data_IF_530447075348
#
_entry.id   IF_530447075348
#
_cell.length_a   1.000
_cell.length_b   1.000
_cell.length_c   1.000
_cell.angle_alpha   90.00
_cell.angle_beta   90.00
_cell.angle_gamma   90.00
#
_symmetry.space_group_name_H-M   'P 1'
#
loop_
_entity.id
_entity.type
_entity.pdbx_description
1 polymer ?
#
# COMPACT_ATOMS: atom_id res chain seq x y z
N UNK A 1 -31.82 -33.59 13.57
CA UNK A 1 -30.30 -33.93 13.74
C UNK A 1 -29.88 -35.11 14.28
N UNK A 2 -29.29 -35.70 13.56
CA UNK A 2 -28.67 -36.89 14.29
C UNK A 2 -27.37 -37.31 15.01
N UNK A 3 -27.72 -37.37 16.54
CA UNK A 3 -27.06 -37.52 17.35
C UNK A 3 -25.81 -38.75 17.11
N UNK A 4 -24.63 -38.48 16.82
CA UNK A 4 -23.73 -40.14 17.35
C UNK A 4 -23.04 -39.75 17.90
N UNK A 5 -23.05 -41.30 18.80
CA UNK A 5 -22.51 -41.11 20.18
C UNK A 5 -21.19 -41.47 19.90
N UNK A 6 -20.19 -41.14 20.34
CA UNK A 6 -18.63 -41.41 20.57
C UNK A 6 -18.08 -41.46 21.62
N UNK A 7 -17.55 -42.42 22.01
CA UNK A 7 -16.64 -43.00 22.73
C UNK A 7 -14.96 -42.35 22.96
N UNK A 8 -14.68 -40.96 23.64
CA UNK A 8 -13.51 -40.57 23.57
C UNK A 8 -12.65 -41.04 25.00
N UNK A 9 -11.63 -41.13 24.65
CA UNK A 9 -10.85 -40.76 25.95
C UNK A 9 -9.98 -39.50 26.28
N UNK A 10 -9.49 -38.91 26.93
CA UNK A 10 -9.25 -37.65 27.27
C UNK A 10 -8.19 -37.79 28.86
N UNK A 11 -7.58 -36.86 28.38
CA UNK A 11 -6.26 -37.04 29.66
C UNK A 11 -7.19 -36.49 31.10
N UNK A 12 -6.51 -36.74 31.97
CA UNK A 12 -6.71 -36.28 33.48
C UNK A 12 -7.64 -34.65 33.65
N UNK A 13 -6.38 -34.00 33.03
CA UNK A 13 -6.59 -32.69 32.88
C UNK A 13 -8.00 -32.18 32.21
N UNK A 14 -8.61 -33.02 30.92
CA UNK A 14 -9.24 -32.35 30.20
C UNK A 14 -10.17 -32.36 30.88
N UNK A 15 -10.97 -33.96 31.60
CA UNK A 15 -12.06 -33.87 32.57
C UNK A 15 -11.92 -32.84 33.82
N UNK A 16 -10.78 -32.62 34.48
CA UNK A 16 -11.27 -31.65 35.46
C UNK A 16 -11.33 -30.78 34.57
N UNK A 17 -11.28 -30.13 34.06
CA UNK A 17 -11.48 -28.51 32.85
C UNK A 17 -13.11 -28.51 32.34
N UNK A 18 -13.75 -30.06 31.90
CA UNK A 18 -14.87 -29.99 31.82
C UNK A 18 -15.69 -30.10 32.83
N UNK A 19 -15.47 -30.76 34.06
CA UNK A 19 -16.35 -30.85 34.97
C UNK A 19 -16.11 -29.40 36.11
N UNK A 20 -15.23 -28.65 35.97
CA UNK A 20 -15.20 -26.79 36.43
C UNK A 20 -15.93 -26.35 35.48
N UNK A 21 -16.20 -26.26 34.07
CA UNK A 21 -17.06 -25.83 33.03
C UNK A 21 -18.18 -26.09 33.36
N UNK A 22 -18.83 -27.46 33.68
CA UNK A 22 -20.28 -28.11 34.08
C UNK A 22 -20.63 -26.74 35.18
N UNK A 23 -19.88 -26.76 36.06
CA UNK A 23 -20.31 -26.04 37.29
C UNK A 23 -20.72 -24.50 37.30
N UNK A 24 -19.41 -24.38 36.40
CA UNK A 24 -18.87 -22.56 36.44
C UNK A 24 -20.59 -22.59 34.94
N UNK A 25 -21.00 -23.18 34.73
CA UNK A 25 -21.92 -22.85 33.36
C UNK A 25 -23.67 -23.57 33.77
N UNK A 26 -23.67 -24.21 34.43
CA UNK A 26 -24.76 -24.79 35.22
C UNK A 26 -24.93 -25.73 34.34
N UNK A 27 -24.09 -26.55 33.47
CA UNK A 27 -24.78 -27.54 32.45
C UNK A 27 -24.64 -29.14 33.13
N UNK A 28 -25.75 -29.70 33.60
CA UNK A 28 -25.73 -31.10 34.00
C UNK A 28 -25.34 -32.30 32.89
N UNK A 29 -24.97 -32.19 31.66
CA UNK A 29 -24.67 -33.01 30.69
C UNK A 29 -23.26 -32.56 30.35
N UNK A 30 -22.52 -33.65 29.92
CA UNK A 30 -21.40 -33.57 29.74
C UNK A 30 -21.00 -33.63 27.82
N UNK A 31 -22.09 -34.12 27.53
CA UNK A 31 -22.61 -33.74 26.12
C UNK A 31 -22.13 -32.14 25.24
N UNK A 32 -23.44 -31.65 26.25
CA UNK A 32 -24.00 -30.07 25.93
C UNK A 32 -22.78 -28.92 26.80
N UNK A 33 -21.88 -29.79 27.54
CA UNK A 33 -20.78 -28.91 27.57
C UNK A 33 -19.40 -29.21 26.28
N UNK A 34 -19.36 -30.33 25.82
CA UNK A 34 -18.60 -30.45 24.73
C UNK A 34 -18.66 -29.39 23.45
N UNK A 35 -20.35 -29.96 23.09
CA UNK A 35 -21.07 -29.50 21.87
C UNK A 35 -20.63 -27.86 22.56
N UNK A 36 -20.38 -27.22 23.31
CA UNK A 36 -20.63 -25.87 23.57
C UNK A 36 -19.24 -24.88 23.71
N UNK A 37 -18.03 -25.72 23.94
CA UNK A 37 -16.76 -25.72 23.85
C UNK A 37 -16.19 -25.96 22.76
N UNK A 38 -17.21 -26.80 21.59
CA UNK A 38 -16.54 -26.88 20.41
C UNK A 38 -17.08 -25.32 19.57
N UNK A 39 -18.35 -25.05 19.69
CA UNK A 39 -18.97 -24.14 19.33
C UNK A 39 -18.16 -22.74 19.63
N UNK A 40 -17.56 -22.56 20.55
CA UNK A 40 -17.20 -21.50 21.60
C UNK A 40 -15.47 -21.64 20.55
N UNK A 41 -15.25 -22.86 20.37
CA UNK A 41 -14.03 -22.65 19.93
C UNK A 41 -14.03 -22.18 18.05
N UNK A 42 -14.93 -22.67 17.38
CA UNK A 42 -15.31 -22.73 16.17
C UNK A 42 -15.36 -20.90 16.01
N UNK A 43 -16.17 -20.29 17.05
CA UNK A 43 -16.66 -19.09 17.17
C UNK A 43 -15.41 -17.96 16.92
N UNK A 44 -14.39 -18.61 17.56
CA UNK A 44 -13.31 -18.06 18.32
C UNK A 44 -12.23 -18.06 17.42
N UNK A 45 -12.22 -19.21 16.13
CA UNK A 45 -11.10 -19.30 15.00
C UNK A 45 -11.85 -18.27 14.12
N UNK A 46 -13.58 -18.38 13.78
CA UNK A 46 -14.23 -17.54 12.82
C UNK A 46 -13.32 -15.92 13.22
N UNK A 47 -13.70 -15.77 14.49
CA UNK A 47 -12.91 -14.32 14.51
C UNK A 47 -12.05 -13.91 14.70
N UNK A 48 -10.74 -14.74 14.52
CA UNK A 48 -9.57 -14.70 14.58
C UNK A 48 -9.35 -14.45 12.68
N UNK A 49 -9.80 -15.52 11.91
CA UNK A 49 -9.49 -15.56 11.02
C UNK A 49 -10.12 -14.14 10.49
N UNK A 50 -11.43 -13.53 10.37
CA UNK A 50 -11.85 -12.07 10.10
C UNK A 50 -11.02 -10.93 10.74
N UNK A 51 -10.37 -11.10 11.75
CA UNK A 51 -9.60 -9.96 12.07
C UNK A 51 -8.13 -10.25 11.26
N UNK A 52 -8.00 -11.28 10.69
CA UNK A 52 -6.89 -11.49 10.05
C UNK A 52 -7.34 -10.48 8.10
N UNK A 53 -8.11 -11.36 8.26
CA UNK A 53 -8.57 -10.68 6.54
C UNK A 53 -8.63 -9.20 6.74
N UNK A 54 -9.06 -9.05 7.79
CA UNK A 54 -9.52 -7.43 7.98
C UNK A 54 -8.12 -6.64 8.15
N UNK A 55 -6.77 -7.51 9.06
CA UNK A 55 -5.60 -6.44 8.85
C UNK A 55 -4.88 -7.01 7.44
N UNK A 56 -4.80 -8.01 6.85
CA UNK A 56 -4.78 -8.04 5.58
C UNK A 56 -5.25 -7.10 4.51
N UNK A 57 -6.46 -6.86 4.44
CA UNK A 57 -7.27 -5.39 3.90
C UNK A 57 -6.98 -4.47 4.06
N UNK A 58 -6.68 -4.49 5.14
CA UNK A 58 -6.42 -2.49 5.14
C UNK A 58 -4.58 -2.30 5.08
N UNK A 59 -3.67 -3.57 5.38
CA UNK A 59 -2.66 -3.45 4.96
C UNK A 59 -2.44 -3.54 3.92
N UNK A 60 -3.25 -3.69 3.01
CA UNK A 60 -3.02 -3.96 1.46
C UNK A 60 -3.56 -2.40 1.04
N UNK A 61 -4.99 -2.01 1.31
CA UNK A 61 -4.98 -0.47 0.98
C UNK A 61 -4.28 0.25 1.21
N UNK A 62 -3.80 0.50 2.53
CA UNK A 62 -2.43 1.27 2.74
C UNK A 62 -1.43 1.28 1.77
N UNK A 63 -0.88 0.26 1.50
CA UNK A 63 0.34 0.08 0.36
C UNK A 63 -0.18 0.12 -1.10
N UNK A 64 -1.44 0.44 -1.76
CA UNK A 64 -1.99 1.03 -2.45
C UNK A 64 -2.26 1.56 -2.54
N UNK A 65 -2.94 2.97 -1.63
CA UNK A 65 -2.56 4.16 -1.50
C UNK A 65 -1.41 4.66 -1.49
N UNK A 66 -0.17 4.59 -0.79
CA UNK A 66 1.04 5.11 -0.95
C UNK A 66 1.72 5.13 -2.30
N UNK A 67 2.08 3.66 -2.88
CA UNK A 67 2.09 3.35 -4.34
C UNK A 67 1.58 4.49 -5.15
N UNK A 68 0.50 4.62 -5.42
CA UNK A 68 -0.66 5.65 -5.92
C UNK A 68 0.37 7.46 -5.56
N UNK A 69 0.37 7.07 -4.43
CA UNK A 69 0.78 8.96 -4.08
C UNK A 69 2.29 9.23 -4.52
N UNK A 70 3.10 7.98 -4.49
CA UNK A 70 4.50 7.70 -4.95
C UNK A 70 4.67 8.05 -6.12
N UNK A 71 3.70 6.94 -7.12
CA UNK A 71 3.54 7.46 -8.62
C UNK A 71 3.19 8.77 -8.86
N UNK A 72 1.99 9.19 -8.40
CA UNK A 72 1.58 10.96 -8.60
C UNK A 72 2.86 11.96 -8.36
N UNK A 73 3.88 11.58 -7.36
CA UNK A 73 4.43 12.50 -6.86
C UNK A 73 5.57 12.44 -7.76
N UNK A 74 6.32 11.03 -8.59
CA UNK A 74 7.02 10.79 -9.39
C UNK A 74 7.05 11.90 -10.59
N UNK A 75 5.67 11.59 -11.36
CA UNK A 75 4.76 11.81 -12.76
C UNK A 75 4.95 13.59 -12.38
N UNK A 76 4.84 14.19 -11.77
CA UNK A 76 4.81 15.63 -11.14
C UNK A 76 5.76 16.24 -11.46
N UNK A 77 6.85 15.35 -11.00
CA UNK A 77 8.12 15.71 -10.80
C UNK A 77 9.40 15.60 -12.10
N UNK A 78 8.72 14.62 -12.88
CA UNK A 78 9.25 13.93 -13.45
C UNK A 78 8.43 15.56 -15.03
N UNK A 79 7.51 16.15 -14.98
CA UNK A 79 6.74 16.99 -15.98
C UNK A 79 7.39 18.61 -15.25
N UNK A 80 7.89 18.52 -14.09
CA UNK A 80 8.43 19.60 -14.05
C UNK A 80 10.13 19.79 -14.39
N UNK A 81 10.60 18.67 -14.38
CA UNK A 81 11.91 19.23 -14.69
C UNK A 81 11.91 19.32 -15.99
N UNK A 82 11.03 18.52 -17.28
CA UNK A 82 10.91 18.20 -18.81
C UNK A 82 10.35 19.88 -19.11
N UNK A 83 9.62 20.04 -18.34
CA UNK A 83 9.70 22.04 -18.62
C UNK A 83 10.60 23.24 -18.21
N UNK A 84 11.30 22.33 -17.11
CA UNK A 84 12.70 23.22 -16.98
C UNK A 84 13.72 23.13 -18.12
N UNK A 85 13.64 21.65 -18.25
CA UNK A 85 14.95 21.40 -19.65
C UNK A 85 14.51 22.64 -20.35
N UNK A 86 12.95 21.95 -20.96
CA UNK A 86 12.63 22.69 -22.27
C UNK A 86 12.68 24.15 -22.28
N UNK A 87 12.50 25.22 -20.86
CA UNK A 87 12.44 26.33 -20.72
C UNK A 87 14.16 26.93 -20.77
N UNK A 88 15.12 26.02 -20.44
CA UNK A 88 16.75 26.22 -20.27
C UNK A 88 17.02 26.07 -21.46
N UNK A 89 16.88 25.00 -22.36
CA UNK A 89 17.47 24.85 -23.78
C UNK A 89 16.83 25.95 -24.84
N UNK A 90 15.31 26.09 -24.59
CA UNK A 90 14.86 27.72 -25.31
C UNK A 90 16.04 28.90 -24.96
N UNK A 91 15.89 29.70 -23.74
CA UNK A 91 17.05 30.36 -23.57
C UNK A 91 18.49 30.44 -24.25
N UNK A 92 18.95 28.78 -24.34
CA UNK A 92 20.48 28.54 -24.59
C UNK A 92 20.48 28.88 -25.85
N UNK A 93 19.28 28.49 -26.82
CA UNK A 93 19.26 28.60 -28.00
C UNK A 93 19.17 30.06 -28.41
N UNK A 94 18.63 30.63 -27.84
CA UNK A 94 18.06 32.16 -27.59
C UNK A 94 19.70 32.89 -27.98
N UNK A 95 20.06 32.53 -26.37
CA UNK A 95 21.56 33.07 -26.59
C UNK A 95 22.38 33.24 -27.89
N UNK A 96 22.69 31.94 -28.16
CA UNK A 96 23.34 31.71 -29.42
C UNK A 96 22.80 32.28 -30.47
N UNK A 97 21.51 32.32 -30.77
CA UNK A 97 21.10 32.93 -32.08
C UNK A 97 21.03 34.36 -31.92
N UNK A 98 21.25 35.21 -30.72
CA UNK A 98 21.49 36.44 -30.66
C UNK A 98 22.79 36.96 -30.56
N UNK A 99 23.62 36.16 -30.33
CA UNK A 99 25.14 36.24 -30.41
C UNK A 99 25.39 35.88 -31.55
N UNK A 100 25.02 34.96 -32.30
CA UNK A 100 25.29 34.84 -34.09
C UNK A 100 24.72 36.32 -34.81
N UNK A 101 23.79 37.33 -34.54
CA UNK A 101 22.96 38.03 -34.87
C UNK A 101 24.23 39.31 -34.60
N UNK A 102 24.49 39.65 -33.38
CA UNK A 102 25.52 40.86 -33.22
C UNK A 102 26.57 40.56 -34.10
N UNK A 103 27.52 39.06 -34.39
CA UNK A 103 28.62 39.21 -34.77
C UNK A 103 28.46 39.41 -36.10
N UNK A 104 27.37 38.79 -36.44
CA UNK A 104 27.12 39.29 -38.22
C UNK A 104 26.47 40.99 -38.47
N UNK A 105 26.12 41.43 -37.49
CA UNK A 105 26.12 42.99 -37.69
C UNK A 105 27.58 43.56 -37.53
N UNK A 106 28.20 43.40 -37.04
CA UNK A 106 29.68 43.76 -36.27
C UNK A 106 30.27 43.12 -37.73
N UNK A 107 30.11 42.48 -38.49
CA UNK A 107 31.08 42.11 -39.59
C UNK A 107 30.68 43.46 -41.02
N UNK A 108 29.29 43.51 -41.37
CA UNK A 108 28.52 44.32 -41.97
C UNK A 108 29.31 45.59 -41.75
N UNK A 109 28.51 46.26 -40.61
CA UNK A 109 29.31 47.39 -40.30
C UNK A 109 30.88 47.69 -40.40
N UNK A 110 31.63 46.90 -40.50
CA UNK A 110 33.29 46.38 -40.68
C UNK A 110 33.26 46.90 -42.20
N UNK A 111 32.30 45.68 -42.91
CA UNK A 111 32.51 46.09 -44.45
C UNK A 111 31.83 47.48 -44.83
N UNK A 112 31.27 48.02 -44.20
CA UNK A 112 30.23 48.83 -44.92
C UNK A 112 31.29 50.13 -44.23
N UNK A 113 32.16 50.65 -43.77
CA UNK A 113 33.21 51.64 -43.29
C UNK A 113 34.73 51.03 -44.08
N UNK A 114 34.53 50.20 -44.19
CA UNK A 114 36.23 49.64 -45.67
C UNK A 114 35.59 50.46 -46.90
N UNK A 115 34.01 50.31 -47.31
CA UNK A 115 33.80 50.86 -48.62
C UNK A 115 33.71 52.48 -48.77
N UNK A 116 33.30 53.12 -47.49
CA UNK A 116 33.93 54.34 -47.31
C UNK A 116 35.01 54.98 -47.64
N UNK A 117 36.30 54.50 -47.73
CA UNK A 117 37.24 54.35 -48.02
C UNK A 117 38.01 54.87 -49.33
#
# INVERSE_FOLDING_TARGET
>A
MMKKRMKLSLPPEAKKYIQSYMKEHHLSFTDDVISRICQEHEEAQKKEDDSIKKVVKDVTQNIEDLLQRERLHIKKELLYMEQNIERSTMNSLKEVEDYGIAQRGELFASLLEGYKK
#
